data_IF_198133437292
#
_entry.id   IF_198133437292
#
_cell.length_a   1.000
_cell.length_b   1.000
_cell.length_c   1.000
_cell.angle_alpha   90.00
_cell.angle_beta   90.00
_cell.angle_gamma   90.00
#
_symmetry.space_group_name_H-M   'P 1'
#
loop_
_entity.id
_entity.type
_entity.pdbx_description
1 polymer ?
#
# COMPACT_ATOMS: atom_id res chain seq x y z
N UNK A 1 -19.31 7.23 -13.13
CA UNK A 1 -18.10 7.89 -12.69
C UNK A 1 -16.98 6.83 -12.95
N UNK A 2 -15.65 7.78 -14.22
CA UNK A 2 -14.69 6.72 -14.15
C UNK A 2 -13.76 7.40 -12.92
N UNK A 3 -13.58 6.79 -11.67
CA UNK A 3 -12.49 7.14 -10.79
C UNK A 3 -11.71 6.04 -10.80
N UNK A 4 -10.58 6.57 -10.91
CA UNK A 4 -9.14 5.77 -10.89
C UNK A 4 -8.55 5.93 -9.52
N UNK A 5 -8.14 5.48 -9.03
CA UNK A 5 -6.35 5.41 -8.57
C UNK A 5 -5.70 5.58 -9.06
N UNK A 6 -5.76 6.76 -9.90
CA UNK A 6 -4.44 7.57 -10.35
C UNK A 6 -3.63 7.86 -9.45
N UNK A 7 -2.28 7.09 -9.88
CA UNK A 7 -1.14 7.59 -9.00
C UNK A 7 -0.68 7.39 -7.79
N UNK A 8 -1.10 6.19 -7.38
CA UNK A 8 -0.15 5.24 -6.26
C UNK A 8 1.48 5.33 -6.73
N UNK A 9 1.60 5.70 -8.14
CA UNK A 9 2.83 5.35 -9.20
C UNK A 9 3.72 6.64 -9.44
N UNK A 10 2.50 7.58 -9.42
CA UNK A 10 3.47 9.11 -9.82
C UNK A 10 3.69 10.04 -9.36
N UNK A 11 2.97 10.07 -8.15
CA UNK A 11 3.75 10.93 -7.00
C UNK A 11 3.70 10.56 -5.20
N UNK A 12 4.47 9.40 -4.95
CA UNK A 12 4.44 9.16 -4.37
C UNK A 12 5.23 10.67 -3.63
N UNK A 13 4.69 10.79 -3.11
CA UNK A 13 4.89 12.07 -2.46
C UNK A 13 5.41 12.08 -1.32
N UNK A 14 7.31 11.62 -1.60
CA UNK A 14 8.41 11.62 -0.21
C UNK A 14 7.32 12.93 0.44
N UNK A 15 7.14 13.24 1.62
CA UNK A 15 6.99 14.40 2.20
C UNK A 15 8.41 14.62 2.49
N UNK A 16 9.21 15.25 1.94
CA UNK A 16 10.20 16.03 2.02
C UNK A 16 10.11 17.46 2.66
N UNK A 17 10.85 16.72 4.49
CA UNK A 17 11.28 18.15 5.06
C UNK A 17 12.05 18.54 4.33
N UNK A 18 11.71 19.78 3.75
CA UNK A 18 12.88 21.03 2.82
C UNK A 18 13.58 21.30 3.85
N UNK A 19 14.00 21.45 5.38
CA UNK A 19 14.85 21.47 5.91
C UNK A 19 15.77 20.65 6.09
N UNK A 20 15.54 19.04 6.38
CA UNK A 20 16.27 17.87 6.43
C UNK A 20 16.42 16.99 5.18
N UNK A 21 15.83 17.25 4.00
CA UNK A 21 15.50 16.58 2.82
C UNK A 21 15.34 15.21 3.03
N UNK A 22 15.08 15.00 4.39
CA UNK A 22 14.56 13.30 4.58
C UNK A 22 13.16 13.28 4.60
N UNK A 23 13.09 12.24 4.31
CA UNK A 23 11.83 11.17 3.60
C UNK A 23 10.53 10.75 5.24
N UNK A 24 9.77 11.67 5.17
CA UNK A 24 9.05 11.43 6.41
C UNK A 24 7.81 10.84 6.14
N UNK A 25 7.52 10.10 5.22
CA UNK A 25 6.21 9.35 4.84
C UNK A 25 6.09 9.09 3.79
N UNK A 26 4.98 8.01 3.17
CA UNK A 26 4.28 7.71 2.01
C UNK A 26 3.15 8.07 1.82
N UNK A 27 3.12 8.58 1.13
CA UNK A 27 1.53 10.05 0.56
C UNK A 27 0.83 8.90 -0.14
N UNK A 28 -0.68 8.43 0.16
CA UNK A 28 -1.46 8.11 -0.93
C UNK A 28 -2.37 8.92 -1.56
N UNK A 29 -2.70 8.75 -2.66
CA UNK A 29 -3.61 10.19 -3.41
C UNK A 29 -4.41 9.45 -4.31
N UNK A 30 -5.64 9.84 -4.09
CA UNK A 30 -6.73 9.42 -4.89
C UNK A 30 -7.28 10.25 -5.67
N UNK A 31 -7.29 10.29 -6.92
CA UNK A 31 -7.35 11.42 -8.12
C UNK A 31 -9.11 11.40 -8.35
N UNK A 32 -9.84 12.14 -8.75
CA UNK A 32 -10.82 12.50 -9.60
C UNK A 32 -10.17 12.84 -11.46
N UNK A 33 -10.39 11.50 -11.77
CA UNK A 33 -10.04 11.22 -13.56
C UNK A 33 -11.03 11.33 -14.27
N UNK A 34 -12.52 11.74 -14.25
CA UNK A 34 -13.58 11.94 -14.84
C UNK A 34 -13.46 12.86 -16.15
N UNK A 35 -12.60 13.83 -15.96
CA UNK A 35 -12.21 14.84 -17.04
C UNK A 35 -10.56 14.43 -16.87
N UNK A 36 -10.50 13.98 -18.15
CA UNK A 36 -8.59 13.83 -18.02
C UNK A 36 -7.77 15.40 -18.35
N UNK A 37 -8.70 16.02 -18.97
CA UNK A 37 -7.86 17.65 -18.97
C UNK A 37 -7.97 18.38 -17.22
N UNK A 38 -8.51 17.68 -16.55
CA UNK A 38 -9.08 18.44 -15.32
C UNK A 38 -8.53 17.53 -14.48
N UNK A 39 -7.76 16.57 -14.36
CA UNK A 39 -7.75 16.17 -12.96
C UNK A 39 -7.67 16.38 -11.48
N UNK A 40 -8.10 16.00 -10.43
CA UNK A 40 -7.92 16.51 -9.82
C UNK A 40 -8.00 15.55 -8.13
N UNK A 41 -6.91 15.97 -7.52
CA UNK A 41 -6.72 15.08 -6.02
C UNK A 41 -8.10 15.38 -5.08
N UNK A 42 -8.63 14.19 -5.08
CA UNK A 42 -9.71 14.27 -3.88
C UNK A 42 -9.65 13.63 -2.67
N UNK A 43 -8.52 13.32 -2.32
CA UNK A 43 -8.52 12.87 -1.03
C UNK A 43 -6.42 11.84 -0.88
N UNK A 44 -6.28 12.20 0.09
CA UNK A 44 -4.89 11.74 0.64
C UNK A 44 -4.72 11.47 2.00
N UNK A 45 -3.54 10.32 2.15
CA UNK A 45 -3.43 9.64 3.43
C UNK A 45 -1.91 9.66 3.52
N UNK A 46 -1.45 10.17 4.65
CA UNK A 46 0.06 9.84 4.80
C UNK A 46 0.03 8.99 5.64
N UNK A 47 1.06 8.11 5.65
CA UNK A 47 1.61 6.85 5.86
C UNK A 47 2.72 7.74 6.94
N UNK A 48 3.24 8.53 8.27
CA UNK A 48 4.47 8.61 8.32
C UNK A 48 5.47 7.38 9.08
N UNK A 49 6.43 8.30 9.48
CA UNK A 49 7.48 7.41 9.47
C UNK A 49 7.91 6.22 8.81
N UNK A 50 7.55 6.17 7.52
CA UNK A 50 8.12 5.22 6.85
C UNK A 50 8.30 5.90 5.74
N UNK A 51 10.22 5.29 5.52
CA UNK A 51 10.43 5.96 3.87
C UNK A 51 11.10 5.29 3.34
N UNK A 52 10.41 4.17 2.52
CA UNK A 52 10.93 3.54 1.58
C UNK A 52 9.49 2.26 1.28
N UNK A 53 9.16 2.22 -0.35
CA UNK A 53 8.21 1.07 -0.52
C UNK A 53 8.82 0.82 -1.63
N UNK A 54 8.87 -0.29 -1.93
CA UNK A 54 8.65 -1.01 -3.48
C UNK A 54 8.00 -0.84 -4.47
N UNK A 55 7.03 0.20 -3.79
CA UNK A 55 6.12 0.40 -5.24
C UNK A 55 6.74 1.71 -5.87
N UNK A 56 7.72 2.30 -4.92
CA UNK A 56 8.49 3.41 -5.49
C UNK A 56 9.11 3.03 -7.11
N UNK A 57 9.72 1.69 -7.11
CA UNK A 57 10.32 1.36 -8.13
C UNK A 57 9.63 0.28 -9.07
N UNK A 58 8.67 -0.49 -8.71
CA UNK A 58 8.01 -1.26 -9.26
C UNK A 58 6.80 -1.46 -8.55
N UNK A 59 5.82 -1.32 -9.69
CA UNK A 59 4.64 -0.91 -9.91
C UNK A 59 3.85 -2.00 -9.11
N UNK A 60 4.23 -3.08 -9.91
CA UNK A 60 3.74 -4.20 -9.88
C UNK A 60 4.01 -5.08 -8.23
N UNK A 61 4.82 -3.81 -7.17
CA UNK A 61 4.23 -4.33 -5.73
C UNK A 61 3.07 -3.86 -4.97
N UNK A 62 2.67 -3.02 -5.80
CA UNK A 62 1.16 -2.54 -5.36
C UNK A 62 -0.26 -3.97 -5.85
N UNK A 63 -0.35 -4.14 -4.96
CA UNK A 63 -1.52 -4.45 -5.14
C UNK A 63 -2.92 -3.78 -5.11
N UNK A 64 -3.79 -3.40 -5.58
CA UNK A 64 -5.01 -2.69 -5.92
C UNK A 64 -6.01 -3.45 -7.20
N UNK A 65 -7.15 -3.71 -6.09
CA UNK A 65 -8.53 -3.91 -6.64
C UNK A 65 -9.54 -3.17 -6.27
N UNK A 66 -10.48 -2.90 -7.60
CA UNK A 66 -11.55 -2.03 -7.39
C UNK A 66 -12.77 -2.53 -6.32
N UNK A 67 -13.03 -3.43 -7.25
CA UNK A 67 -14.21 -4.46 -6.94
C UNK A 67 -14.12 -4.57 -5.42
N UNK A 68 -12.96 -5.22 -4.94
CA UNK A 68 -13.18 -5.37 -3.32
C UNK A 68 -12.53 -4.28 -2.46
N UNK A 69 -12.24 -3.20 -3.27
CA UNK A 69 -12.21 -1.80 -2.35
C UNK A 69 -10.82 -2.28 -1.51
N UNK A 70 -9.39 -2.62 -2.09
CA UNK A 70 -8.40 -3.32 -1.58
C UNK A 70 -7.37 -2.53 -2.39
N UNK A 71 -6.47 -1.73 -1.67
CA UNK A 71 -5.15 -1.34 -1.77
C UNK A 71 -4.54 -1.64 -0.88
N UNK A 72 -3.17 -2.69 -1.38
CA UNK A 72 -2.29 -3.28 -0.73
C UNK A 72 -0.41 -2.97 -1.13
N UNK A 73 0.39 -2.67 -0.07
CA UNK A 73 1.82 -2.77 -0.32
C UNK A 73 2.57 -3.28 1.28
N UNK A 74 3.81 -3.14 0.30
CA UNK A 74 4.91 -2.89 1.89
C UNK A 74 5.82 -2.04 1.56
N UNK A 75 5.92 -1.72 2.92
CA UNK A 75 6.85 -0.21 3.05
C UNK A 75 7.79 -0.22 4.10
N UNK A 76 9.32 0.54 4.15
CA UNK A 76 9.99 0.42 5.27
C UNK A 76 9.91 1.49 6.71
N UNK A 77 9.74 0.59 7.69
CA UNK A 77 9.97 1.73 8.81
C UNK A 77 11.06 1.84 9.62
N UNK A 78 11.27 2.40 10.76
CA UNK A 78 12.48 2.23 11.70
C UNK A 78 12.00 1.03 12.53
N UNK A 79 10.71 0.19 12.53
CA UNK A 79 10.65 -0.90 13.04
C UNK A 79 10.94 -2.44 12.04
N UNK A 80 10.70 -1.93 11.05
CA UNK A 80 11.51 -2.82 10.13
C UNK A 80 10.44 -2.58 8.65
N UNK A 81 10.51 -4.17 8.08
CA UNK A 81 9.27 -4.19 6.82
C UNK A 81 7.72 -4.28 7.04
N UNK A 82 6.99 -3.51 6.82
CA UNK A 82 5.34 -3.73 7.04
C UNK A 82 4.47 -3.73 5.87
N UNK A 83 3.36 -4.62 6.12
CA UNK A 83 3.12 -4.99 5.07
C UNK A 83 1.43 -3.98 5.19
N UNK A 84 0.88 -3.23 4.42
CA UNK A 84 -0.11 -2.30 4.80
C UNK A 84 -1.15 -2.83 3.72
N UNK A 85 -2.39 -3.00 3.90
CA UNK A 85 -3.89 -2.61 3.23
C UNK A 85 -4.16 -1.50 4.12
N UNK A 86 -5.40 -0.89 2.58
CA UNK A 86 -6.71 0.01 2.77
C UNK A 86 -7.34 0.01 2.07
N UNK A 87 -8.87 0.69 2.69
CA UNK A 87 -9.79 0.99 2.17
C UNK A 87 -9.99 2.49 1.24
N UNK A 88 -11.04 2.66 0.58
CA UNK A 88 -11.32 3.82 0.12
C UNK A 88 -13.24 3.83 0.09
N UNK A 89 -13.18 5.20 0.75
CA UNK A 89 -14.71 5.76 0.80
C UNK A 89 -14.65 7.18 0.63
N UNK A 90 -15.20 7.35 -0.65
CA UNK A 90 -16.07 8.93 -0.93
C UNK A 90 -15.61 9.32 -0.02
N UNK A 91 -16.48 9.47 1.57
CA UNK A 91 -16.78 10.25 2.23
C UNK A 91 -15.46 10.13 3.40
N UNK A 92 -15.12 9.07 3.70
CA UNK A 92 -14.28 9.32 4.28
C UNK A 92 -12.63 9.25 4.44
N UNK A 93 -12.34 8.67 2.60
CA UNK A 93 -11.42 8.77 2.30
C UNK A 93 -10.42 7.28 2.67
N UNK A 94 -9.48 7.22 2.58
CA UNK A 94 -8.54 6.02 3.08
C UNK A 94 -9.11 5.41 4.55
N UNK A 95 -8.87 4.12 4.41
CA UNK A 95 -9.01 3.74 5.82
C UNK A 95 -7.66 2.45 5.87
N UNK A 96 -6.56 2.42 6.68
CA UNK A 96 -5.59 1.23 6.91
C UNK A 96 -6.39 0.56 7.79
N UNK A 97 -6.51 -0.69 7.15
CA UNK A 97 -7.40 -1.77 7.28
C UNK A 97 -6.50 -3.29 7.47
N UNK A 98 -5.14 -2.93 7.16
CA UNK A 98 -3.82 -4.45 8.39
C UNK A 98 -2.57 -3.28 7.84
N UNK A 99 -2.22 -3.42 9.24
CA UNK A 99 -0.56 -3.03 9.37
C UNK A 99 0.22 -4.21 10.16
N UNK A 100 1.42 -5.00 9.60
CA UNK A 100 1.15 -5.98 10.05
C UNK A 100 3.23 -6.23 9.39
N UNK A 101 3.84 -6.50 10.36
CA UNK A 101 5.51 -6.41 10.54
C UNK A 101 5.56 -7.92 9.94
N UNK A 102 6.10 -7.87 8.81
CA UNK A 102 6.34 -9.52 8.10
C UNK A 102 8.05 -9.77 8.46
N UNK A 103 7.92 -10.81 8.94
CA UNK A 103 8.94 -11.62 9.04
C UNK A 103 10.13 -12.20 7.89
N UNK A 104 10.80 -11.28 7.23
CA UNK A 104 11.53 -11.84 6.32
C UNK A 104 13.03 -10.74 5.55
N UNK A 105 13.15 -11.24 4.94
CA UNK A 105 14.87 -10.40 4.56
C UNK A 105 14.04 -9.72 3.75
N UNK A 106 14.48 -7.99 4.17
CA UNK A 106 14.37 -7.08 3.65
C UNK A 106 14.57 -6.60 2.57
N UNK A 107 15.41 -7.40 1.84
CA UNK A 107 16.43 -7.34 0.60
C UNK A 107 14.96 -8.02 -0.74
N UNK A 108 14.20 -8.26 -0.33
CA UNK A 108 13.51 -8.49 -1.90
C UNK A 108 12.31 -8.14 -1.69
N UNK A 109 11.96 -7.95 -2.96
CA UNK A 109 10.39 -7.16 -2.86
C UNK A 109 9.34 -7.84 -2.58
N UNK A 110 8.51 -7.51 -1.62
CA UNK A 110 7.49 -7.60 -1.74
C UNK A 110 5.90 -7.62 -2.18
N UNK A 111 5.15 -8.72 -2.21
CA UNK A 111 4.18 -8.79 -3.17
C UNK A 111 3.39 -9.41 -2.58
N UNK A 112 2.05 -8.30 -2.68
CA UNK A 112 0.30 -9.27 -2.52
C UNK A 112 -0.52 -9.33 -3.07
N UNK A 113 -1.18 -10.75 -3.32
CA UNK A 113 -1.92 -11.12 -3.87
C UNK A 113 -3.05 -12.05 -3.11
N UNK A 114 -4.17 -12.15 -3.64
CA UNK A 114 -5.28 -12.69 -3.01
C UNK A 114 -6.16 -13.68 -4.09
N UNK A 115 -6.52 -15.01 -3.29
CA UNK A 115 -7.42 -15.65 -3.71
C UNK A 115 -8.59 -16.05 -2.83
N UNK A 116 -9.66 -15.75 -3.19
CA UNK A 116 -11.36 -15.70 -2.38
C UNK A 116 -11.04 -14.69 -1.42
N UNK A 117 -10.95 -15.18 -0.20
CA UNK A 117 -11.28 -14.57 0.70
C UNK A 117 -9.49 -14.49 1.32
N UNK A 118 -8.52 -14.88 0.99
CA UNK A 118 -7.33 -14.52 1.42
C UNK A 118 -6.41 -14.60 1.11
N UNK A 119 -6.04 -13.48 1.60
CA UNK A 119 -4.99 -12.26 1.51
C UNK A 119 -3.57 -12.87 1.39
N UNK A 120 -2.58 -13.27 0.36
CA UNK A 120 -0.77 -14.02 0.72
C UNK A 120 0.08 -12.70 0.50
N UNK A 121 0.64 -12.57 1.63
CA UNK A 121 1.82 -11.64 1.70
C UNK A 121 3.02 -12.42 1.53
N UNK A 122 3.98 -12.38 0.01
CA UNK A 122 4.94 -13.06 -0.43
C UNK A 122 5.95 -12.17 -0.32
N UNK A 123 7.19 -12.69 0.21
CA UNK A 123 8.43 -11.77 0.29
C UNK A 123 9.80 -13.18 0.80
N UNK A 124 11.05 -13.41 -0.61
CA UNK A 124 11.43 -14.45 -1.00
C UNK A 124 11.06 -15.72 -1.09
N UNK A 125 11.11 -16.73 0.24
CA UNK A 125 10.55 -17.64 0.82
C UNK A 125 9.67 -17.74 1.63
N UNK A 126 9.31 -16.65 2.03
CA UNK A 126 8.44 -16.84 3.13
C UNK A 126 6.35 -15.89 2.55
N UNK A 127 5.83 -17.15 2.94
CA UNK A 127 4.59 -16.50 2.42
C UNK A 127 3.46 -16.29 3.65
N UNK A 128 2.69 -14.98 3.93
CA UNK A 128 1.71 -15.16 5.19
C UNK A 128 0.98 -15.23 4.23
N UNK A 129 -0.49 -15.99 5.32
CA UNK A 129 -1.69 -15.43 5.07
C UNK A 129 -2.74 -15.04 5.94
N UNK A 130 -3.60 -14.23 5.49
CA UNK A 130 -4.57 -13.44 5.88
C UNK A 130 -5.76 -13.11 5.46
N UNK A 131 -6.93 -13.29 6.33
CA UNK A 131 -8.07 -13.31 6.08
C UNK A 131 -8.75 -11.86 5.57
N UNK A 132 -9.30 -11.68 4.64
CA UNK A 132 -9.62 -10.04 4.08
C UNK A 132 -11.10 -9.82 4.71
N UNK A 133 -11.77 -10.58 5.70
CA UNK A 133 -12.65 -10.23 6.20
C UNK A 133 -12.24 -9.28 7.56
N UNK A 134 -11.29 -10.07 8.79
CA UNK A 134 -11.07 -9.56 9.52
C UNK A 134 -9.76 -8.93 9.40
N UNK A 135 -8.38 -8.98 8.59
CA UNK A 135 -7.31 -8.86 8.33
C UNK A 135 -6.17 -9.32 9.19
N UNK A 136 -7.15 -11.09 10.05
CA UNK A 136 -6.09 -11.37 10.80
C UNK A 136 -5.48 -12.51 10.05
N UNK A 137 -3.87 -13.02 10.37
CA UNK A 137 -3.08 -13.97 10.24
C UNK A 137 -3.65 -15.28 10.64
N UNK A 138 -3.79 -15.96 9.19
CA UNK A 138 -4.33 -17.29 9.62
C UNK A 138 -3.26 -18.33 9.27
N UNK A 139 -2.04 -18.36 8.46
CA UNK A 139 -1.28 -18.72 8.31
C UNK A 139 0.64 -18.42 7.52
N UNK A 140 1.08 -19.21 8.13
CA UNK A 140 2.62 -18.76 7.57
C UNK A 140 3.10 -19.99 6.60
N UNK A 141 4.02 -20.07 5.75
CA UNK A 141 4.45 -21.01 5.24
C UNK A 141 6.35 -20.33 4.93
N UNK A 142 6.92 -21.27 4.96
CA UNK A 142 8.73 -20.83 4.71
C UNK A 142 9.09 -21.83 3.94
N UNK A 143 9.53 -22.00 2.72
CA UNK A 143 9.51 -22.66 1.59
C UNK A 143 10.97 -23.00 1.78
#
# INVERSE_FOLDING_TARGET
>A
MSRGLGDVYKRQGMNVDEKTMSTDGVKLTMFDISDPKNVKEEQTYVIENVYYTDVSYDYKAALVDAEKNLIGFAADSEGGREYYTFSYDEKQGFTCTMHEEINGNNMRITRGIYIEDTLYVIQGNIIEAYSLKDFKKVDDIIL
#
